data_IF_372815296850
#
_entry.id   IF_372815296850
#
_cell.length_a   1.000
_cell.length_b   1.000
_cell.length_c   1.000
_cell.angle_alpha   90.00
_cell.angle_beta   90.00
_cell.angle_gamma   90.00
#
_symmetry.space_group_name_H-M   'P 1'
#
loop_
_entity.id
_entity.type
_entity.pdbx_description
1 polymer ?
#
# COMPACT_ATOMS: atom_id res chain seq x y z
N UNK A 1 12.16 3.72 -29.19
CA UNK A 1 11.83 2.66 -28.93
C UNK A 1 11.37 1.95 -27.75
N UNK A 2 12.07 1.54 -26.90
CA UNK A 2 11.90 1.19 -25.87
C UNK A 2 10.74 2.34 -25.19
N UNK A 3 10.47 3.02 -24.97
CA UNK A 3 9.42 3.53 -24.11
C UNK A 3 7.79 3.39 -24.71
N UNK A 4 7.38 3.34 -25.79
CA UNK A 4 6.68 2.67 -26.69
C UNK A 4 6.18 1.12 -26.06
N UNK A 5 7.24 0.69 -25.42
CA UNK A 5 6.74 -0.97 -24.86
C UNK A 5 6.59 -0.83 -23.37
N UNK A 6 7.15 0.28 -22.91
CA UNK A 6 6.63 0.58 -21.41
C UNK A 6 4.82 1.18 -22.06
N UNK A 7 4.64 1.78 -22.47
CA UNK A 7 3.36 2.24 -22.77
C UNK A 7 2.43 1.90 -22.74
N UNK A 8 2.70 0.85 -24.09
CA UNK A 8 1.72 -0.45 -24.10
C UNK A 8 1.66 -1.52 -23.44
N UNK A 9 2.86 -1.80 -22.61
CA UNK A 9 2.71 -2.75 -21.83
C UNK A 9 1.56 -2.16 -20.69
N UNK A 10 1.47 -0.73 -20.09
CA UNK A 10 0.62 0.10 -19.07
C UNK A 10 -0.72 -0.17 -19.17
N UNK A 11 -1.11 0.05 -20.83
CA UNK A 11 -2.36 -0.03 -21.22
C UNK A 11 -2.89 -1.63 -21.14
N UNK A 12 -1.59 -2.76 -21.59
CA UNK A 12 -1.70 -4.07 -21.50
C UNK A 12 -2.48 -4.71 -19.68
N UNK A 13 -2.67 -3.67 -18.93
CA UNK A 13 -2.38 -4.24 -17.28
C UNK A 13 -4.05 -4.42 -17.55
N UNK A 14 -4.48 -3.71 -17.94
CA UNK A 14 -6.32 -3.78 -17.83
C UNK A 14 -6.85 -2.85 -17.31
N UNK A 15 -6.27 -2.13 -16.35
CA UNK A 15 -6.30 -1.12 -15.00
C UNK A 15 -7.67 -0.34 -15.54
N UNK A 16 -8.36 0.54 -15.17
CA UNK A 16 -9.56 1.42 -15.45
C UNK A 16 -8.61 2.67 -16.49
N UNK A 17 -9.30 3.24 -16.74
CA UNK A 17 -8.66 4.46 -17.84
C UNK A 17 -8.03 5.70 -16.82
N UNK A 18 -8.77 5.82 -15.91
CA UNK A 18 -8.45 6.92 -14.64
C UNK A 18 -6.63 6.82 -14.54
N UNK A 19 -6.85 5.31 -13.48
CA UNK A 19 -5.20 4.71 -13.50
C UNK A 19 -4.35 4.59 -14.66
N UNK A 20 -4.45 3.84 -15.53
CA UNK A 20 -3.86 4.01 -16.92
C UNK A 20 -3.13 5.56 -17.32
N UNK A 21 -4.45 6.07 -17.19
CA UNK A 21 -3.77 7.71 -17.77
C UNK A 21 -2.59 8.38 -16.33
N UNK A 22 -3.42 8.13 -14.88
CA UNK A 22 -2.09 8.68 -14.19
C UNK A 22 -0.71 8.09 -14.26
N UNK A 23 -0.85 6.70 -14.36
CA UNK A 23 0.63 5.97 -15.01
C UNK A 23 1.32 6.53 -15.86
N UNK A 24 0.58 6.70 -17.11
CA UNK A 24 1.12 6.99 -17.88
C UNK A 24 1.61 8.77 -17.78
N UNK A 25 1.24 9.44 -17.14
CA UNK A 25 1.19 10.83 -17.07
C UNK A 25 2.60 11.20 -16.00
N UNK A 26 2.53 10.30 -14.96
CA UNK A 26 4.03 10.00 -14.01
C UNK A 26 5.00 9.76 -14.95
N UNK A 27 4.71 8.38 -16.44
CA UNK A 27 6.15 8.03 -16.35
C UNK A 27 6.31 9.17 -17.36
N UNK A 28 5.92 10.31 -18.26
CA UNK A 28 6.12 11.18 -18.78
C UNK A 28 6.56 12.69 -17.76
N UNK A 29 5.69 12.85 -16.62
CA UNK A 29 7.12 13.40 -16.11
C UNK A 29 8.62 13.55 -15.37
N UNK A 30 8.06 12.45 -14.92
CA UNK A 30 9.61 11.50 -14.45
C UNK A 30 10.65 11.50 -15.84
N UNK A 31 10.18 11.31 -17.09
CA UNK A 31 11.03 11.46 -18.74
C UNK A 31 11.08 13.15 -18.59
N UNK A 32 10.17 13.89 -18.44
CA UNK A 32 10.63 15.82 -18.63
C UNK A 32 11.77 16.06 -17.93
N UNK A 33 11.69 15.63 -16.45
CA UNK A 33 12.58 15.57 -15.50
C UNK A 33 14.13 15.09 -15.98
N UNK A 34 13.68 13.93 -16.27
CA UNK A 34 15.31 13.58 -16.38
C UNK A 34 15.91 13.93 -17.65
N UNK A 35 15.40 14.26 -18.57
CA UNK A 35 15.78 15.04 -19.79
C UNK A 35 15.86 16.57 -19.49
N UNK A 36 15.81 17.12 -18.25
CA UNK A 36 16.42 18.25 -18.16
C UNK A 36 14.99 19.91 -19.06
N UNK A 37 13.77 18.82 -19.84
CA UNK A 37 13.07 19.51 -20.55
C UNK A 37 12.48 20.36 -19.38
N UNK A 38 12.35 19.83 -18.08
CA UNK A 38 11.26 20.57 -17.32
C UNK A 38 12.05 21.77 -15.92
N UNK A 39 13.12 22.65 -16.67
CA UNK A 39 13.72 23.73 -16.12
C UNK A 39 13.04 24.57 -14.65
N UNK A 40 11.88 23.74 -14.54
CA UNK A 40 10.40 24.78 -13.78
C UNK A 40 10.55 23.43 -12.61
N UNK A 41 12.09 22.15 -12.34
CA UNK A 41 11.64 21.20 -11.13
C UNK A 41 11.61 22.00 -10.04
N UNK A 42 10.97 21.93 -9.07
CA UNK A 42 11.00 22.47 -8.11
C UNK A 42 12.62 22.05 -7.06
N UNK A 43 13.21 21.34 -7.52
CA UNK A 43 14.81 20.96 -6.97
C UNK A 43 15.61 21.90 -7.16
N UNK A 44 15.20 22.63 -7.49
CA UNK A 44 16.72 24.37 -7.50
C UNK A 44 16.31 24.50 -5.82
N UNK A 45 17.95 24.14 -5.10
CA UNK A 45 17.83 24.61 -3.62
C UNK A 45 16.96 25.86 -2.91
N UNK A 46 16.76 26.91 -4.18
CA UNK A 46 15.63 28.09 -3.48
C UNK A 46 14.78 27.98 -3.70
N UNK A 47 13.61 26.79 -4.20
CA UNK A 47 12.13 27.29 -3.97
C UNK A 47 11.30 27.29 -2.59
N UNK A 48 11.34 28.52 -1.82
CA UNK A 48 10.99 28.86 -0.24
C UNK A 48 9.18 28.93 -0.23
N UNK A 49 8.61 27.64 -1.37
CA UNK A 49 7.28 27.64 -0.99
C UNK A 49 6.43 25.86 -0.58
N UNK A 50 6.52 25.93 0.58
CA UNK A 50 5.90 24.53 1.07
C UNK A 50 5.14 23.88 0.07
N UNK A 51 4.07 24.67 -0.41
CA UNK A 51 3.43 24.29 -1.13
C UNK A 51 3.68 23.34 -2.78
N UNK A 52 4.98 23.61 -3.44
CA UNK A 52 6.02 23.13 -4.39
C UNK A 52 6.64 21.96 -3.78
N UNK A 53 6.85 21.51 -2.55
CA UNK A 53 7.37 20.67 -1.70
C UNK A 53 5.96 19.17 -2.03
N UNK A 54 5.04 19.64 -1.30
CA UNK A 54 3.86 18.77 -1.35
C UNK A 54 3.79 17.95 -3.00
N UNK A 55 3.46 19.28 -3.74
CA UNK A 55 2.92 19.04 -5.52
C UNK A 55 4.09 17.53 -5.88
N UNK A 56 5.40 18.35 -5.43
CA UNK A 56 6.59 17.39 -5.90
C UNK A 56 7.17 16.12 -5.52
N UNK A 57 6.25 15.71 -4.04
CA UNK A 57 6.46 14.81 -3.15
C UNK A 57 5.03 13.67 -3.96
N UNK A 58 3.87 14.11 -3.90
CA UNK A 58 3.04 13.81 -4.39
C UNK A 58 3.31 12.92 -5.59
N UNK A 59 3.84 13.64 -6.88
CA UNK A 59 4.47 13.28 -8.25
C UNK A 59 5.37 12.28 -7.91
N UNK A 60 6.36 11.80 -6.85
CA UNK A 60 7.47 10.89 -6.95
C UNK A 60 6.35 9.82 -6.00
N UNK A 61 5.33 9.85 -5.67
CA UNK A 61 5.38 9.17 -4.71
C UNK A 61 4.04 8.13 -5.98
N UNK A 62 3.53 8.79 -6.87
CA UNK A 62 2.74 8.26 -8.18
C UNK A 62 3.87 7.69 -8.89
N UNK A 63 4.70 8.35 -8.75
CA UNK A 63 5.61 7.69 -10.23
C UNK A 63 6.05 6.36 -9.08
N UNK A 64 6.65 6.47 -8.09
CA UNK A 64 6.99 5.23 -7.33
C UNK A 64 6.23 4.18 -7.59
N UNK A 65 4.67 4.24 -7.28
CA UNK A 65 3.35 3.68 -6.99
C UNK A 65 3.19 2.85 -8.76
N UNK A 66 3.64 3.27 -9.57
CA UNK A 66 3.94 2.94 -10.98
C UNK A 66 4.37 1.88 -11.35
N UNK A 67 6.07 2.59 -11.30
CA UNK A 67 6.87 2.15 -11.25
C UNK A 67 6.85 0.46 -10.89
N UNK A 68 6.56 0.65 -9.35
CA UNK A 68 5.82 -0.70 -8.52
C UNK A 68 5.16 -1.73 -9.62
N UNK A 69 4.34 -0.89 -9.95
CA UNK A 69 2.79 -1.90 -10.16
C UNK A 69 3.94 -2.70 -11.80
N UNK A 70 4.41 -1.71 -12.32
CA UNK A 70 5.43 -2.41 -13.34
C UNK A 70 6.35 -2.97 -13.33
N UNK A 71 6.79 -3.43 -12.39
CA UNK A 71 7.99 -4.35 -11.59
C UNK A 71 7.21 -5.42 -11.54
N UNK A 72 5.90 -5.60 -10.35
CA UNK A 72 5.25 -6.70 -9.96
C UNK A 72 4.70 -7.38 -11.03
N UNK A 73 4.20 -6.70 -12.22
CA UNK A 73 3.86 -6.99 -13.38
C UNK A 73 4.83 -7.98 -14.18
N UNK A 74 6.23 -7.33 -14.55
CA UNK A 74 6.88 -8.07 -15.45
C UNK A 74 7.81 -9.21 -14.65
N UNK A 75 8.01 -8.79 -13.37
CA UNK A 75 8.50 -9.84 -12.44
C UNK A 75 7.90 -11.24 -12.01
N UNK A 76 7.93 -12.06 -12.06
CA UNK A 76 6.31 -13.29 -11.93
C UNK A 76 6.93 -14.10 -10.26
N UNK A 77 8.51 -13.94 -9.85
CA UNK A 77 8.94 -14.58 -9.32
C UNK A 77 8.98 -13.42 -7.96
N UNK A 78 8.48 -12.32 -7.43
CA UNK A 78 8.36 -11.49 -6.23
C UNK A 78 7.76 -12.18 -5.74
N UNK A 79 7.96 -12.60 -4.72
CA UNK A 79 7.36 -13.85 -3.26
C UNK A 79 7.21 -12.61 -1.80
N UNK A 80 7.71 -11.69 -1.87
CA UNK A 80 7.56 -10.50 -0.78
C UNK A 80 7.68 -8.98 -1.28
N UNK A 81 6.78 -8.49 -0.78
CA UNK A 81 6.68 -6.78 -1.21
C UNK A 81 6.16 -6.03 0.24
N UNK A 82 7.05 -5.35 0.59
CA UNK A 82 7.51 -4.51 1.49
C UNK A 82 7.21 -3.38 1.18
N UNK A 83 6.47 -2.37 1.99
CA UNK A 83 6.23 -1.20 2.14
C UNK A 83 6.43 -0.29 3.24
N UNK A 84 7.26 0.98 3.34
CA UNK A 84 7.22 2.10 4.16
C UNK A 84 6.57 2.91 4.48
N UNK A 85 5.50 3.43 3.12
CA UNK A 85 4.26 4.47 3.15
C UNK A 85 2.88 3.70 3.23
N UNK A 86 2.08 4.39 3.15
CA UNK A 86 0.74 3.64 3.54
C UNK A 86 0.50 4.02 1.46
N UNK A 87 -0.01 2.14 1.03
CA UNK A 87 -0.41 1.91 -0.12
C UNK A 87 -2.10 2.37 -0.46
N UNK A 88 -2.45 3.37 0.40
CA UNK A 88 -3.68 3.82 0.55
C UNK A 88 -4.74 4.12 -1.06
N UNK A 89 -3.65 4.57 -1.73
CA UNK A 89 -4.15 5.16 -2.86
C UNK A 89 -3.17 5.47 -3.71
N UNK A 90 -3.69 5.27 -5.83
CA UNK A 90 -3.01 5.40 -6.84
C UNK A 90 -2.21 4.37 -7.41
N UNK A 91 -1.56 3.71 -8.55
CA UNK A 91 -1.35 3.21 -9.27
C UNK A 91 -1.17 1.39 -9.16
N UNK A 92 -0.22 1.66 -8.17
CA UNK A 92 0.42 0.67 -7.23
C UNK A 92 -0.98 0.18 -6.16
N UNK A 93 -2.01 0.16 -5.82
CA UNK A 93 -2.87 -0.22 -5.09
C UNK A 93 -3.79 -1.01 -6.69
N UNK A 94 -4.17 0.23 -7.36
CA UNK A 94 -5.04 -0.69 -8.16
C UNK A 94 -4.61 -1.62 -9.03
N UNK A 95 -3.27 -1.68 -9.23
CA UNK A 95 -2.89 -2.70 -9.38
C UNK A 95 -2.93 -3.98 -8.85
N UNK A 96 -2.48 -3.79 -7.82
CA UNK A 96 -2.93 -5.02 -6.44
C UNK A 96 -4.01 -5.80 -6.45
N UNK A 97 -5.36 -4.22 -5.86
CA UNK A 97 -6.28 -4.87 -6.01
C UNK A 97 -6.90 -5.48 -6.92
N UNK A 98 -6.48 -4.62 -8.53
CA UNK A 98 -7.29 -5.47 -9.73
C UNK A 98 -7.14 -6.87 -9.35
N UNK A 99 -5.24 -7.53 -9.24
CA UNK A 99 -4.78 -8.73 -9.49
C UNK A 99 -5.06 -9.65 -8.71
N UNK A 100 -5.94 -9.11 -7.42
CA UNK A 100 -6.08 -9.63 -6.21
C UNK A 100 -7.61 -10.36 -6.06
N UNK A 101 -8.76 -9.58 -7.10
CA UNK A 101 -9.61 -9.84 -7.98
C UNK A 101 -9.79 -10.66 -8.49
N UNK A 102 -8.70 -11.14 -9.76
CA UNK A 102 -8.29 -11.45 -11.00
C UNK A 102 -8.57 -10.42 -12.21
N UNK A 103 -9.01 -9.58 -12.23
CA UNK A 103 -9.85 -8.12 -12.82
C UNK A 103 -8.30 -7.96 -13.61
N UNK A 104 -7.33 -8.34 -14.03
CA UNK A 104 -6.11 -8.48 -14.69
C UNK A 104 -6.56 -9.36 -15.87
N UNK A 105 -6.12 -8.26 -17.27
CA UNK A 105 -6.25 -10.03 -18.14
C UNK A 105 -5.02 -10.84 -17.81
N UNK A 106 -3.81 -11.04 -17.19
CA UNK A 106 -3.33 -12.06 -17.11
C UNK A 106 -3.03 -11.72 -15.73
N UNK A 107 -3.15 -13.20 -15.15
CA UNK A 107 -2.79 -13.52 -13.43
C UNK A 107 -1.44 -12.95 -12.87
N UNK A 108 -1.37 -11.99 -11.84
CA UNK A 108 -0.64 -11.62 -11.55
C UNK A 108 -0.14 -11.85 -9.87
N UNK A 109 0.79 -11.82 -9.67
CA UNK A 109 1.08 -11.71 -8.21
C UNK A 109 0.88 -13.22 -7.37
N UNK A 110 0.96 -14.20 -8.48
CA UNK A 110 0.43 -15.65 -7.55
C UNK A 110 1.52 -16.19 -6.95
N UNK A 111 2.76 -15.81 -6.79
CA UNK A 111 3.42 -16.09 -5.60
C UNK A 111 4.16 -15.64 -4.86
N UNK A 112 3.25 -13.88 -4.61
CA UNK A 112 3.34 -13.37 -3.34
C UNK A 112 2.82 -14.31 -2.30
N UNK A 113 3.84 -13.86 -1.03
CA UNK A 113 3.78 -14.83 0.26
C UNK A 113 3.59 -13.98 1.26
N UNK A 114 4.51 -12.80 1.06
CA UNK A 114 4.48 -12.29 2.25
C UNK A 114 4.11 -10.58 2.04
N UNK A 115 3.60 -9.93 2.73
CA UNK A 115 3.23 -8.52 2.63
C UNK A 115 4.04 -8.05 3.80
N UNK A 116 4.91 -6.82 3.79
CA UNK A 116 5.21 -6.30 5.20
C UNK A 116 4.82 -4.86 4.75
N UNK A 117 4.17 -4.45 6.01
CA UNK A 117 4.09 -2.93 6.33
C UNK A 117 4.72 -2.28 7.21
N UNK A 118 5.74 -1.34 7.37
CA UNK A 118 6.69 -0.80 8.63
C UNK A 118 6.20 0.70 8.68
N UNK A 119 5.78 1.74 9.27
CA UNK A 119 5.45 2.57 9.36
C UNK A 119 6.63 3.78 10.45
N UNK A 120 7.54 2.65 10.93
CA UNK A 120 8.70 3.12 11.71
C UNK A 120 9.68 4.14 11.80
N UNK A 121 10.03 5.44 11.65
CA UNK A 121 10.54 6.41 11.32
C UNK A 121 12.07 5.78 12.18
N UNK A 122 13.18 6.16 11.07
CA UNK A 122 14.67 5.84 12.25
C UNK A 122 14.95 6.57 12.96
N UNK A 123 14.33 7.78 12.95
CA UNK A 123 14.47 9.31 13.92
C UNK A 123 13.16 8.83 14.97
N UNK A 124 12.55 8.84 15.09
CA UNK A 124 11.78 8.29 15.84
C UNK A 124 10.78 6.93 15.84
N UNK A 125 11.27 6.37 17.16
CA UNK A 125 10.76 4.88 17.03
C UNK A 125 9.45 4.60 18.09
N UNK A 126 8.74 6.31 18.39
CA UNK A 126 7.36 6.31 19.14
C UNK A 126 6.46 6.97 17.97
N UNK A 127 6.79 7.03 16.80
CA UNK A 127 6.06 7.20 15.64
C UNK A 127 5.04 5.87 14.93
N UNK A 128 3.94 6.74 15.02
CA UNK A 128 2.48 5.47 14.62
C UNK A 128 1.85 6.10 13.46
N UNK A 129 2.12 5.67 12.65
CA UNK A 129 1.61 5.46 11.06
C UNK A 129 -0.36 5.40 11.50
N UNK A 130 -1.10 6.07 11.28
CA UNK A 130 -2.42 5.81 11.24
C UNK A 130 -2.54 5.63 9.46
N UNK A 131 -3.01 4.17 9.77
CA UNK A 131 -3.65 3.58 8.51
C UNK A 131 -4.54 2.39 8.34
N UNK A 132 -4.99 2.28 7.42
CA UNK A 132 -6.22 1.88 6.90
C UNK A 132 -5.77 0.17 6.89
N UNK A 133 -5.98 -0.87 7.61
CA UNK A 133 -5.07 -2.23 7.70
C UNK A 133 -6.12 -2.37 7.10
N UNK A 134 -7.52 -2.40 7.21
CA UNK A 134 -8.85 -3.19 6.19
C UNK A 134 -8.34 -2.90 4.53
N UNK A 135 -8.04 -2.19 4.37
CA UNK A 135 -7.87 -1.84 3.29
C UNK A 135 -6.38 -2.46 2.17
N UNK A 136 -5.85 -2.47 2.96
CA UNK A 136 -4.22 -3.52 3.16
C UNK A 136 -4.70 -4.60 3.05
N UNK A 137 -5.59 -5.05 3.28
CA UNK A 137 -6.14 -6.18 3.55
C UNK A 137 -6.94 -6.75 2.40
N UNK A 138 -7.85 -5.53 1.91
CA UNK A 138 -8.54 -5.93 0.88
C UNK A 138 -7.96 -6.10 -0.06
N UNK A 139 -6.79 -5.59 -0.64
CA UNK A 139 -5.70 -5.46 -1.32
C UNK A 139 -5.04 -6.73 -1.88
N UNK A 140 -5.34 -7.92 -0.72
CA UNK A 140 -3.97 -9.10 -0.44
C UNK A 140 -4.78 -10.23 -0.35
N UNK A 141 -6.00 -10.01 0.44
CA UNK A 141 -6.57 -11.33 1.03
C UNK A 141 -6.61 -12.42 0.42
N UNK A 142 -7.23 -12.16 -1.45
CA UNK A 142 -7.84 -13.09 -1.84
C UNK A 142 -6.26 -13.87 -2.99
N UNK A 143 -5.25 -13.18 -3.16
CA UNK A 143 -4.39 -13.61 -3.57
C UNK A 143 -3.58 -15.38 -3.32
N UNK A 144 -3.29 -15.98 -4.18
CA UNK A 144 -3.86 -18.11 -4.12
C UNK A 144 -2.61 -17.96 -3.04
N UNK A 145 -1.26 -17.23 -2.63
CA UNK A 145 -0.11 -18.05 -2.11
C UNK A 145 -0.01 -17.32 -1.02
N UNK A 146 -0.96 -15.61 -0.81
CA UNK A 146 -0.49 -14.94 0.60
C UNK A 146 -0.48 -15.79 1.67
N UNK A 147 0.21 -15.82 2.41
CA UNK A 147 0.99 -16.46 3.82
C UNK A 147 1.21 -15.68 4.65
N UNK A 148 2.14 -14.98 4.92
CA UNK A 148 1.89 -13.49 5.83
C UNK A 148 1.62 -12.10 5.57
N UNK A 149 1.04 -11.46 6.70
CA UNK A 149 0.94 -9.99 6.47
C UNK A 149 1.60 -9.73 8.19
N UNK A 150 2.52 -8.75 7.69
CA UNK A 150 3.24 -8.35 8.95
C UNK A 150 3.38 -6.93 8.79
N UNK A 151 3.05 -5.84 10.02
CA UNK A 151 2.05 -4.36 10.13
C UNK A 151 3.01 -4.24 10.78
N UNK A 152 4.40 -3.30 11.32
CA UNK A 152 4.97 -2.62 12.50
C UNK A 152 4.98 -0.94 12.54
N UNK A 153 4.08 -0.52 13.74
CA UNK A 153 4.61 0.88 13.92
C UNK A 153 3.29 1.76 13.62
N UNK A 154 1.87 1.11 13.47
CA UNK A 154 0.63 1.25 12.86
C UNK A 154 -0.47 1.98 14.06
N UNK A 155 -1.54 2.81 13.64
CA UNK A 155 -2.26 2.65 14.86
C UNK A 155 -3.25 2.94 13.23
N UNK A 156 -4.63 2.96 14.05
CA UNK A 156 -6.12 3.28 13.57
C UNK A 156 -6.29 3.99 12.67
N UNK A 157 -6.74 4.29 11.10
CA UNK A 157 -7.27 5.01 9.91
C UNK A 157 -8.63 5.08 10.62
N UNK A 158 -8.91 6.25 9.82
CA UNK A 158 -10.09 6.75 9.77
C UNK A 158 -11.35 5.76 9.02
N UNK A 159 -10.91 5.30 8.31
CA UNK A 159 -11.67 4.56 7.27
C UNK A 159 -12.20 2.98 8.03
N UNK A 160 -11.48 2.33 8.85
CA UNK A 160 -11.42 1.27 9.91
C UNK A 160 -13.05 0.85 9.53
N UNK A 161 -14.07 2.00 10.18
CA UNK A 161 -15.15 2.10 10.39
C UNK A 161 -16.49 1.38 9.15
N UNK A 162 -16.29 2.35 7.98
CA UNK A 162 -16.75 2.56 7.29
C UNK A 162 -17.56 0.91 6.47
N UNK A 163 -16.65 0.41 6.60
CA UNK A 163 -17.11 -0.93 5.37
C UNK A 163 -16.68 -2.43 5.59
N UNK A 164 -18.04 -3.03 6.04
CA UNK A 164 -17.62 -4.45 7.03
C UNK A 164 -16.85 -5.33 6.26
N UNK A 165 -15.47 -6.11 7.03
CA UNK A 165 -14.64 -7.06 5.89
C UNK A 165 -15.70 -8.59 6.27
N UNK A 166 -16.10 -9.22 4.99
CA UNK A 166 -16.10 -10.30 5.28
C UNK A 166 -15.19 -11.81 6.03
N UNK A 167 -15.94 -11.99 6.57
CA UNK A 167 -15.07 -13.28 7.61
C UNK A 167 -14.86 -14.29 6.16
N UNK A 168 -13.81 -14.75 6.36
CA UNK A 168 -13.31 -16.56 5.84
C UNK A 168 -12.92 -16.32 4.27
N UNK A 169 -12.69 -15.28 3.96
CA UNK A 169 -12.69 -14.18 2.40
C UNK A 169 -10.97 -15.27 2.14
N UNK A 170 -10.03 -15.06 3.11
CA UNK A 170 -8.55 -15.54 2.86
C UNK A 170 -8.36 -17.37 3.09
N UNK A 171 -8.13 -17.41 1.86
CA UNK A 171 -7.88 -19.02 2.07
C UNK A 171 -6.51 -19.55 2.34
N UNK A 172 -5.63 -18.39 1.87
CA UNK A 172 -3.63 -18.64 2.17
C UNK A 172 -3.28 -18.20 3.53
N UNK A 173 -3.81 -16.86 3.77
CA UNK A 173 -3.62 -16.26 4.76
C UNK A 173 -3.21 -16.84 6.09
N UNK A 174 -2.06 -17.10 6.36
CA UNK A 174 -1.87 -18.09 7.79
C UNK A 174 -1.34 -17.17 8.98
N UNK A 175 -0.30 -16.29 8.72
CA UNK A 175 0.35 -15.43 9.65
C UNK A 175 0.17 -14.35 9.43
N UNK A 176 -0.45 -13.71 10.78
CA UNK A 176 -0.28 -12.04 10.98
C UNK A 176 0.35 -11.47 12.20
N UNK A 177 1.29 -10.83 12.05
CA UNK A 177 2.00 -10.11 12.95
C UNK A 177 1.84 -8.50 13.06
N UNK A 178 1.82 -8.32 13.70
CA UNK A 178 0.99 -6.97 14.14
C UNK A 178 2.09 -6.20 15.19
N UNK A 179 3.42 -5.91 14.86
CA UNK A 179 4.24 -5.14 15.87
C UNK A 179 3.60 -3.82 16.10
N UNK A 180 4.56 -3.25 17.33
CA UNK A 180 4.04 -1.94 17.98
C UNK A 180 3.30 -1.23 17.31
N UNK A 181 1.65 -1.61 17.71
CA UNK A 181 0.40 -0.90 17.05
C UNK A 181 -0.48 -0.24 18.58
N UNK A 182 -1.17 0.43 18.34
CA UNK A 182 -2.63 1.16 18.77
C UNK A 182 -3.67 1.27 17.89
N UNK A 183 -4.18 0.06 17.74
CA UNK A 183 -5.51 -0.15 17.12
C UNK A 183 -6.77 -1.06 18.06
N UNK A 184 -7.72 -0.35 18.07
CA UNK A 184 -9.17 -0.88 18.49
C UNK A 184 -9.32 -2.32 18.94
N UNK A 185 -9.93 -2.84 19.88
CA UNK A 185 -9.82 -4.62 20.05
C UNK A 185 -10.88 -5.29 18.81
N UNK A 186 -11.85 -4.21 18.42
CA UNK A 186 -12.77 -5.01 17.34
C UNK A 186 -12.39 -5.02 15.87
N UNK A 187 -11.12 -3.89 15.46
CA UNK A 187 -10.52 -4.23 14.29
C UNK A 187 -9.47 -5.76 14.49
N UNK A 188 -8.77 -5.50 15.62
CA UNK A 188 -8.45 -7.08 15.57
C UNK A 188 -8.90 -8.06 15.45
N UNK A 189 -10.10 -8.29 16.06
CA UNK A 189 -11.24 -9.18 16.14
C UNK A 189 -11.68 -9.21 14.90
N UNK A 190 -11.47 -8.36 13.61
CA UNK A 190 -12.16 -8.00 12.49
C UNK A 190 -11.02 -8.68 11.45
N UNK A 191 -10.01 -8.46 11.95
CA UNK A 191 -8.66 -8.93 11.10
C UNK A 191 -8.54 -10.83 11.57
N UNK A 192 -8.73 -11.25 12.49
CA UNK A 192 -8.50 -12.75 13.37
C UNK A 192 -9.84 -13.46 12.23
N UNK A 193 -10.94 -12.64 12.14
CA UNK A 193 -11.60 -13.56 11.17
C UNK A 193 -11.48 -13.91 9.63
N UNK A 194 -10.67 -12.66 8.88
CA UNK A 194 -10.52 -13.05 7.68
C UNK A 194 -10.12 -14.11 7.19
N UNK A 195 -8.72 -14.84 7.50
CA UNK A 195 -7.95 -16.34 7.92
C UNK A 195 -9.18 -17.07 7.51
N UNK A 196 -9.70 -17.96 6.70
CA UNK A 196 -10.25 -19.69 7.20
C UNK A 196 -9.56 -20.51 8.04
N UNK A 197 -8.23 -20.29 8.13
CA UNK A 197 -7.45 -21.23 9.33
C UNK A 197 -6.12 -20.62 9.40
N UNK A 198 -6.20 -19.40 10.14
CA UNK A 198 -4.86 -18.86 11.03
C UNK A 198 -4.38 -19.74 11.42
N UNK A 199 -3.14 -20.15 11.74
CA UNK A 199 -2.43 -20.53 11.94
C UNK A 199 -1.06 -19.72 13.44
N UNK A 200 -0.67 -18.39 12.91
CA UNK A 200 -0.19 -17.73 13.77
C UNK A 200 -0.86 -16.11 14.01
N UNK A 201 -1.17 -16.12 14.84
CA UNK A 201 -1.14 -14.51 15.45
C UNK A 201 -0.11 -13.81 16.40
N UNK A 202 0.72 -12.79 15.96
CA UNK A 202 1.25 -12.40 17.16
C UNK A 202 1.18 -10.39 17.10
N UNK A 203 1.22 -10.26 18.17
CA UNK A 203 0.42 -8.91 18.53
C UNK A 203 1.37 -8.26 19.41
N UNK A 204 2.07 -7.03 19.61
CA UNK A 204 2.77 -6.23 20.22
C UNK A 204 2.04 -4.90 20.59
N UNK A 205 1.74 -4.54 21.53
CA UNK A 205 0.91 -3.15 21.82
C UNK A 205 2.66 -2.33 22.39
N UNK A 206 2.94 -1.61 21.84
CA UNK A 206 4.22 -0.86 21.94
C UNK A 206 4.19 0.13 23.40
N UNK A 207 3.35 -0.23 24.51
CA UNK A 207 3.27 0.62 25.76
C UNK A 207 1.81 0.91 25.40
N UNK A 208 0.90 1.39 24.47
CA UNK A 208 0.00 2.01 24.73
C UNK A 208 -1.68 1.28 24.22
N UNK A 209 -2.66 0.55 24.65
CA UNK A 209 -3.45 -0.19 24.37
C UNK A 209 -4.63 0.66 24.49
N UNK A 210 -4.42 1.37 23.52
CA UNK A 210 -6.19 2.08 23.51
C UNK A 210 -6.08 3.38 24.41
N UNK A 211 -5.98 4.80 23.63
CA UNK A 211 -6.55 5.55 25.23
C UNK A 211 -8.09 5.49 25.07
N UNK A 212 -8.35 4.70 26.17
CA UNK A 212 -9.80 4.10 26.37
C UNK A 212 -10.35 5.51 26.64
N UNK A 213 -11.33 6.36 25.33
CA UNK A 213 -11.73 7.49 25.34
C UNK A 213 -12.13 7.89 26.85
N UNK A 214 -11.73 9.31 27.55
CA UNK A 214 -11.60 9.86 28.48
C UNK A 214 -13.35 9.37 28.66
N UNK A 215 -14.11 8.65 29.68
CA UNK A 215 -14.96 8.99 30.31
C UNK A 215 -14.21 9.49 31.56
N UNK A 216 -14.46 11.21 30.87
CA UNK A 216 -14.24 12.15 32.04
C UNK A 216 -14.82 13.04 31.47
N UNK A 217 -16.26 13.75 31.33
CA UNK A 217 -17.45 14.18 31.29
C UNK A 217 -18.27 14.13 31.85
N UNK A 218 -18.59 14.19 33.39
CA UNK A 218 -19.94 14.83 34.06
C UNK A 218 -21.69 14.39 33.48
#
# INVERSE_FOLDING_TARGET
>A
MEHAVIENHVAELGLGAGTTREMLESLHWWRRETVGLDRSSPVHPNASSWKHGEEADQQHQIFAGTVTALLLSLCKNINTLSFESEVSEGPLRDYILASNYGLTPRPALERLRHVAYSARRPEDERFYEAVDILDILRCIHRLPQIDILSMDGVTEGERAADEPFPPKTSRSLKRIHLGNMDIHPDLVHTIMRIPVGLEELSLSFGGMWCNIRGQDKS
#
